data_IF_568570604193
#
_entry.id   IF_568570604193
#
_cell.length_a   1.000
_cell.length_b   1.000
_cell.length_c   1.000
_cell.angle_alpha   90.00
_cell.angle_beta   90.00
_cell.angle_gamma   90.00
#
_symmetry.space_group_name_H-M   'P 1'
#
loop_
_entity.id
_entity.type
_entity.pdbx_description
1 polymer ?
#
# COMPACT_ATOMS: atom_id res chain seq x y z
N UNK A 1 -30.62 11.61 -13.35
CA UNK A 1 -29.72 12.68 -13.61
C UNK A 1 -28.60 12.00 -14.50
N UNK A 2 -27.87 12.46 -15.72
CA UNK A 2 -27.07 12.27 -16.22
C UNK A 2 -25.81 13.13 -16.10
N UNK A 3 -24.86 12.67 -15.57
CA UNK A 3 -23.60 13.66 -15.29
C UNK A 3 -22.43 13.12 -16.11
N UNK A 4 -21.79 14.42 -16.41
CA UNK A 4 -21.27 14.23 -17.91
C UNK A 4 -19.65 14.73 -17.46
N UNK A 5 -18.35 13.91 -18.16
CA UNK A 5 -17.31 14.19 -18.26
C UNK A 5 -16.33 13.76 -19.10
N UNK A 6 -15.02 14.38 -19.48
CA UNK A 6 -14.25 13.93 -20.61
C UNK A 6 -13.95 12.35 -19.73
N UNK A 7 -13.26 12.73 -18.65
CA UNK A 7 -12.73 11.26 -17.65
C UNK A 7 -13.52 11.21 -16.77
N UNK A 8 -13.86 9.63 -16.46
CA UNK A 8 -14.56 8.97 -15.25
C UNK A 8 -13.19 8.09 -14.78
N UNK A 9 -13.02 8.46 -13.33
CA UNK A 9 -12.10 7.65 -12.72
C UNK A 9 -12.88 7.01 -11.28
N UNK A 10 -12.56 5.52 -11.19
CA UNK A 10 -13.01 4.95 -10.26
C UNK A 10 -12.53 4.37 -9.21
N UNK A 11 -11.93 4.58 -8.40
CA UNK A 11 -11.07 4.80 -7.13
C UNK A 11 -10.67 6.02 -7.21
N UNK A 12 -9.92 6.26 -5.45
CA UNK A 12 -9.42 7.48 -4.89
C UNK A 12 -7.87 7.05 -3.98
N UNK A 13 -7.59 5.95 -4.74
CA UNK A 13 -6.43 5.77 -4.16
C UNK A 13 -5.05 6.17 -5.06
N UNK A 14 -3.31 6.23 -4.82
CA UNK A 14 -2.59 6.59 -5.49
C UNK A 14 -2.95 6.79 -6.71
N UNK A 15 -2.97 5.60 -7.37
CA UNK A 15 -3.33 5.43 -9.20
C UNK A 15 -4.45 6.73 -9.74
N UNK A 16 -5.59 6.52 -8.83
CA UNK A 16 -6.79 7.39 -9.12
C UNK A 16 -6.32 8.72 -8.91
N UNK A 17 -5.97 9.18 -7.59
CA UNK A 17 -5.13 10.70 -7.74
C UNK A 17 -4.32 11.24 -8.40
N UNK A 18 -3.35 10.43 -8.89
CA UNK A 18 -2.20 10.73 -9.66
C UNK A 18 -2.50 10.97 -10.91
N UNK A 19 -3.48 9.97 -11.13
CA UNK A 19 -4.07 10.22 -13.30
C UNK A 19 -5.29 11.37 -13.43
N UNK A 20 -6.14 11.65 -11.48
CA UNK A 20 -6.99 12.65 -12.19
C UNK A 20 -5.91 14.04 -12.19
N UNK A 21 -4.74 14.26 -11.47
CA UNK A 21 -4.18 15.62 -11.31
C UNK A 21 -3.28 15.77 -12.64
N UNK A 22 -2.67 14.63 -13.51
CA UNK A 22 -2.34 14.67 -14.58
C UNK A 22 -3.08 14.64 -15.65
N UNK A 23 -4.70 14.61 -15.50
CA UNK A 23 -4.98 14.74 -16.91
C UNK A 23 -5.94 16.13 -16.82
N UNK A 24 -6.42 17.00 -15.50
CA UNK A 24 -7.35 18.09 -15.28
C UNK A 24 -6.84 19.26 -15.99
N UNK A 25 -5.15 19.24 -15.83
CA UNK A 25 -5.09 20.79 -16.72
C UNK A 25 -5.76 20.84 -18.31
N UNK A 26 -5.80 19.61 -19.38
CA UNK A 26 -6.96 19.64 -20.17
C UNK A 26 -8.12 19.10 -20.43
N UNK A 27 -8.63 18.32 -19.59
CA UNK A 27 -9.30 17.33 -19.20
C UNK A 27 -10.29 17.54 -18.26
N UNK A 28 -12.05 17.76 -18.23
CA UNK A 28 -12.56 17.37 -17.11
C UNK A 28 -12.81 16.18 -16.52
N UNK A 29 -12.26 15.91 -15.31
CA UNK A 29 -12.21 15.13 -14.54
C UNK A 29 -13.30 14.67 -13.86
N UNK A 30 -14.30 13.29 -13.49
CA UNK A 30 -14.96 13.10 -12.59
C UNK A 30 -14.05 11.88 -11.71
N UNK A 31 -14.00 12.46 -10.08
CA UNK A 31 -13.29 11.00 -9.53
C UNK A 31 -14.62 10.26 -8.63
N UNK A 32 -14.78 9.07 -8.31
CA UNK A 32 -15.58 8.20 -7.80
C UNK A 32 -14.19 7.81 -6.47
N UNK A 33 -15.19 8.07 -5.61
CA UNK A 33 -14.54 7.63 -4.55
C UNK A 33 -15.89 6.58 -3.68
N UNK A 34 -15.74 5.03 -3.26
CA UNK A 34 -16.43 4.46 -2.35
C UNK A 34 -16.92 4.84 -1.02
N UNK A 35 -15.84 5.33 -0.34
CA UNK A 35 -15.78 6.03 1.20
C UNK A 35 -15.31 7.30 1.00
N UNK A 36 -14.51 7.93 1.99
CA UNK A 36 -14.17 9.05 1.83
C UNK A 36 -12.66 9.18 0.54
N UNK A 37 -12.60 10.29 -0.25
CA UNK A 37 -10.99 10.56 -0.48
C UNK A 37 -9.99 9.57 -0.38
N UNK A 38 -9.77 10.13 1.14
CA UNK A 38 -8.58 9.72 1.59
C UNK A 38 -8.59 8.39 2.16
N UNK A 39 -9.72 7.50 2.30
CA UNK A 39 -10.28 5.91 2.62
C UNK A 39 -9.62 5.08 1.44
N UNK A 40 -8.67 4.77 1.60
CA UNK A 40 -7.92 3.84 0.39
C UNK A 40 -6.78 3.04 1.30
N UNK A 41 -6.36 1.85 0.98
CA UNK A 41 -5.14 0.52 0.64
C UNK A 41 -4.18 1.82 0.86
N UNK A 42 -3.62 3.13 0.12
CA UNK A 42 -2.42 3.61 0.26
C UNK A 42 -2.21 4.70 0.98
N UNK A 43 -3.59 4.88 1.63
CA UNK A 43 -3.50 5.55 3.05
C UNK A 43 -3.16 4.51 4.22
N UNK A 44 -3.57 3.78 4.02
CA UNK A 44 -2.64 2.98 5.62
C UNK A 44 -1.40 1.76 5.04
N UNK A 45 -0.95 2.86 4.21
CA UNK A 45 0.45 2.15 3.85
C UNK A 45 1.52 2.80 4.41
N UNK A 46 2.19 1.95 5.30
CA UNK A 46 3.43 2.60 6.28
C UNK A 46 4.75 2.31 5.75
N UNK A 47 5.09 1.54 4.91
CA UNK A 47 6.36 1.52 3.82
C UNK A 47 6.45 2.54 3.28
N UNK A 48 7.42 2.56 2.43
CA UNK A 48 8.03 3.28 1.46
C UNK A 48 8.13 3.18 0.14
N UNK A 49 8.59 4.02 -0.59
CA UNK A 49 8.37 3.70 -2.29
C UNK A 49 9.90 3.53 -2.65
N UNK A 50 10.05 1.99 -3.64
CA UNK A 50 11.41 1.50 -3.58
C UNK A 50 11.65 2.86 -5.16
N UNK A 51 12.96 3.56 -5.07
CA UNK A 51 13.26 4.81 -6.51
C UNK A 51 14.62 4.58 -6.08
N UNK A 52 15.52 4.51 -7.50
CA UNK A 52 16.91 4.56 -7.16
C UNK A 52 17.28 6.13 -7.32
N UNK A 53 17.75 6.49 -5.85
CA UNK A 53 17.86 8.01 -5.54
C UNK A 53 19.26 8.45 -5.11
N UNK A 54 19.68 7.11 -4.42
CA UNK A 54 21.23 7.42 -4.47
C UNK A 54 22.20 7.18 -5.10
N UNK A 55 23.50 7.54 -4.92
CA UNK A 55 24.61 7.61 -5.78
C UNK A 55 25.27 6.30 -6.02
N UNK A 56 25.00 5.40 -4.82
CA UNK A 56 25.67 4.20 -4.62
C UNK A 56 25.10 3.19 -5.36
N UNK A 57 23.47 3.20 -5.45
CA UNK A 57 22.83 2.43 -5.91
C UNK A 57 22.59 2.68 -7.59
N UNK A 58 22.05 1.64 -8.30
CA UNK A 58 21.88 1.34 -10.08
C UNK A 58 20.42 1.05 -10.37
N UNK A 59 19.77 1.74 -11.23
CA UNK A 59 18.44 0.68 -12.07
C UNK A 59 18.93 -0.34 -12.35
N UNK A 60 20.12 -1.01 -13.17
CA UNK A 60 19.82 -2.35 -13.21
C UNK A 60 19.98 -2.96 -12.00
N UNK A 61 20.78 -2.86 -10.84
CA UNK A 61 20.32 -3.48 -9.14
C UNK A 61 18.93 -3.49 -9.30
N UNK A 62 18.51 -2.68 -8.88
CA UNK A 62 17.20 -3.04 -8.69
C UNK A 62 15.84 -3.69 -9.63
N UNK A 63 16.46 -3.29 -10.64
CA UNK A 63 15.70 -4.42 -11.93
C UNK A 63 15.93 -5.92 -11.39
N UNK A 64 17.50 -6.39 -11.26
CA UNK A 64 17.91 -7.96 -10.69
C UNK A 64 16.79 -7.78 -9.07
N UNK A 65 16.86 -7.13 -8.45
CA UNK A 65 16.47 -7.36 -7.02
C UNK A 65 14.97 -7.34 -7.49
N UNK A 66 14.20 -7.01 -7.90
CA UNK A 66 13.09 -7.33 -8.58
C UNK A 66 12.70 -8.79 -9.24
N UNK A 67 13.05 -8.27 -10.06
CA UNK A 67 13.43 -10.15 -11.43
C UNK A 67 13.90 -11.10 -9.99
N UNK A 68 14.88 -10.80 -9.30
CA UNK A 68 14.85 -12.23 -8.40
C UNK A 68 13.49 -12.35 -7.75
N UNK A 69 12.82 -11.63 -6.91
CA UNK A 69 11.92 -11.97 -6.40
C UNK A 69 10.82 -12.17 -6.70
N UNK A 70 10.29 -11.71 -8.04
CA UNK A 70 9.56 -12.24 -8.77
C UNK A 70 9.65 -13.37 -9.25
N UNK A 71 10.38 -14.32 -9.08
CA UNK A 71 10.79 -15.44 -9.45
C UNK A 71 10.75 -15.93 -10.54
N UNK A 72 10.60 -15.41 -11.47
CA UNK A 72 10.50 -16.06 -12.88
C UNK A 72 9.47 -15.63 -13.55
N UNK A 73 8.67 -14.64 -13.04
CA UNK A 73 6.77 -14.51 -13.35
C UNK A 73 7.00 -13.26 -14.05
N UNK A 74 7.87 -12.18 -13.72
CA UNK A 74 7.93 -11.01 -13.87
C UNK A 74 7.48 -10.73 -15.78
N UNK A 75 7.33 -9.73 -15.92
CA UNK A 75 7.56 -8.95 -17.39
C UNK A 75 8.78 -8.35 -17.19
N UNK A 76 9.98 -8.45 -17.81
CA UNK A 76 10.98 -7.97 -17.44
C UNK A 76 10.86 -6.24 -18.38
N UNK A 77 10.72 -6.03 -19.61
CA UNK A 77 9.89 -4.75 -19.62
C UNK A 77 9.43 -4.04 -18.88
N UNK A 78 8.12 -4.74 -18.16
CA UNK A 78 7.09 -3.45 -17.56
C UNK A 78 8.19 -3.21 -16.37
N UNK A 79 9.19 -4.29 -15.01
CA UNK A 79 10.11 -4.12 -14.43
C UNK A 79 10.72 -3.37 -15.15
N UNK A 80 11.66 -3.23 -16.50
CA UNK A 80 12.39 -1.84 -16.75
C UNK A 80 11.94 -0.96 -16.70
N UNK A 81 10.54 -0.57 -17.50
CA UNK A 81 9.98 0.40 -17.39
C UNK A 81 9.42 1.17 -16.21
N UNK A 82 9.10 0.42 -15.12
CA UNK A 82 8.30 0.60 -13.92
C UNK A 82 10.11 1.59 -13.08
N UNK A 83 10.96 0.57 -13.18
CA UNK A 83 11.84 1.57 -12.15
C UNK A 83 12.67 2.45 -13.31
N UNK A 84 13.16 2.66 -14.46
CA UNK A 84 13.98 3.89 -15.13
C UNK A 84 12.85 4.63 -14.83
N UNK A 85 11.88 5.35 -14.48
CA UNK A 85 10.43 6.10 -14.40
C UNK A 85 9.91 6.21 -13.09
N UNK A 86 11.05 5.21 -11.85
CA UNK A 86 10.55 5.54 -10.46
C UNK A 86 11.37 7.06 -9.58
N UNK A 87 12.38 7.53 -9.96
CA UNK A 87 12.74 8.80 -10.04
C UNK A 87 11.83 9.93 -10.47
N UNK A 88 11.57 10.25 -11.86
CA UNK A 88 10.74 11.35 -12.01
C UNK A 88 9.68 11.20 -11.38
N UNK A 89 8.59 10.01 -10.95
CA UNK A 89 8.05 9.83 -10.30
C UNK A 89 7.60 10.66 -8.99
N UNK A 90 8.70 10.24 -7.96
CA UNK A 90 9.15 10.43 -7.06
C UNK A 90 9.26 12.08 -6.60
N UNK A 91 10.21 13.06 -7.98
CA UNK A 91 10.28 14.40 -8.13
C UNK A 91 8.74 14.69 -8.34
N UNK A 92 7.93 14.15 -9.08
CA UNK A 92 6.28 14.55 -9.40
C UNK A 92 5.46 14.78 -7.66
N UNK A 93 5.83 14.18 -6.77
CA UNK A 93 4.94 13.59 -5.87
C UNK A 93 5.55 14.88 -5.09
N UNK A 94 7.13 15.15 -4.77
CA UNK A 94 7.29 16.22 -4.19
C UNK A 94 7.08 17.80 -4.92
N UNK A 95 6.47 17.67 -6.31
CA UNK A 95 6.52 18.73 -6.47
C UNK A 95 4.86 19.10 -6.09
N UNK A 96 3.90 18.08 -6.28
CA UNK A 96 2.66 17.72 -5.75
C UNK A 96 2.58 18.13 -3.89
N UNK A 97 3.67 18.12 -3.18
CA UNK A 97 3.63 18.58 -2.02
C UNK A 97 4.08 17.78 -1.03
N UNK A 98 4.52 16.11 -1.32
CA UNK A 98 4.42 15.17 -0.63
C UNK A 98 5.97 15.81 0.17
N UNK A 99 5.80 15.41 1.61
CA UNK A 99 7.09 15.78 2.42
C UNK A 99 7.93 14.07 2.98
N UNK A 100 8.83 14.00 2.38
CA UNK A 100 9.75 12.48 2.75
C UNK A 100 10.62 12.91 3.40
N UNK A 101 10.93 12.41 4.78
CA UNK A 101 12.17 12.12 5.70
C UNK A 101 13.04 12.48 5.02
N UNK A 102 13.92 13.32 6.05
CA UNK A 102 15.14 14.00 5.33
C UNK A 102 16.36 13.10 6.40
N UNK A 103 17.68 13.50 6.05
CA UNK A 103 18.67 12.97 6.72
C UNK A 103 19.07 14.12 8.01
N UNK A 104 19.57 13.55 8.75
CA UNK A 104 19.55 14.67 10.14
C UNK A 104 20.13 15.74 9.64
N UNK A 105 21.30 15.78 8.53
CA UNK A 105 21.65 16.87 8.20
C UNK A 105 20.97 17.73 7.38
N UNK A 106 19.66 17.03 6.97
CA UNK A 106 18.59 17.97 5.50
C UNK A 106 19.06 17.91 4.76
N UNK A 107 20.23 17.13 4.15
CA UNK A 107 20.61 17.57 3.00
C UNK A 107 20.31 16.34 1.82
N UNK A 108 20.17 15.03 1.95
CA UNK A 108 19.33 14.48 1.42
C UNK A 108 18.57 13.93 1.55
N UNK A 109 17.48 12.72 1.27
CA UNK A 109 16.45 12.19 1.73
C UNK A 109 17.01 10.68 2.65
N UNK A 110 16.52 10.46 3.76
CA UNK A 110 16.53 9.69 4.05
C UNK A 110 16.12 7.87 3.51
N UNK A 111 16.80 7.01 3.47
CA UNK A 111 16.44 5.78 2.84
C UNK A 111 16.34 5.04 3.47
N UNK A 112 15.82 3.64 3.65
CA UNK A 112 15.49 2.31 4.07
C UNK A 112 15.61 1.50 3.33
N UNK A 113 15.99 0.18 3.74
CA UNK A 113 15.98 -1.05 3.29
C UNK A 113 15.31 -1.67 3.89
N UNK A 114 14.25 -2.58 2.52
CA UNK A 114 13.59 -3.62 2.98
C UNK A 114 13.60 -4.61 2.04
N UNK A 115 13.17 -6.16 2.66
CA UNK A 115 13.35 -7.43 2.16
C UNK A 115 13.49 -7.64 0.75
N UNK A 116 14.84 -8.04 0.43
CA UNK A 116 14.59 -7.92 -1.47
C UNK A 116 15.11 -6.89 -1.86
N UNK A 117 15.61 -5.84 -1.12
CA UNK A 117 16.19 -5.08 -2.17
C UNK A 117 17.88 -5.24 -1.65
N UNK A 118 18.93 -5.21 -2.21
CA UNK A 118 20.30 -5.46 -1.86
C UNK A 118 20.71 -3.64 -1.59
N UNK A 119 20.02 -2.71 -1.84
CA UNK A 119 20.72 -1.52 -1.27
C UNK A 119 18.65 -0.72 -0.40
N UNK A 120 19.50 0.40 0.04
CA UNK A 120 18.45 1.65 0.79
C UNK A 120 18.29 2.13 0.11
N UNK A 121 17.07 2.00 -1.08
CA UNK A 121 16.39 2.38 -1.85
C UNK A 121 14.81 2.60 -1.22
N UNK A 122 14.35 2.92 -0.90
CA UNK A 122 13.02 3.30 -0.24
C UNK A 122 12.83 4.20 0.60
N UNK A 123 12.32 5.59 -0.02
CA UNK A 123 12.31 6.59 0.49
C UNK A 123 10.72 6.79 0.93
N UNK A 124 10.82 7.12 1.98
CA UNK A 124 9.50 7.20 3.13
C UNK A 124 9.26 8.54 3.60
N UNK A 125 8.05 8.47 4.57
CA UNK A 125 7.49 9.76 5.19
C UNK A 125 7.36 9.23 6.57
N UNK A 126 8.20 9.16 7.69
CA UNK A 126 8.44 8.48 8.58
C UNK A 126 7.81 6.83 8.92
N UNK A 127 6.70 6.37 9.61
CA UNK A 127 6.33 4.91 9.38
C UNK A 127 4.79 5.35 8.74
N UNK A 128 4.10 6.50 8.15
CA UNK A 128 3.20 7.19 7.71
C UNK A 128 3.04 6.98 5.95
N UNK A 129 4.21 6.69 5.36
CA UNK A 129 4.11 7.51 3.52
C UNK A 129 2.77 7.32 3.39
N UNK A 130 2.34 6.26 3.20
CA UNK A 130 0.78 6.14 2.30
C UNK A 130 -0.05 7.04 2.54
N UNK A 131 -0.11 7.64 3.92
CA UNK A 131 -1.09 9.20 4.47
C UNK A 131 -0.22 10.21 3.81
N UNK A 132 0.85 10.46 3.93
CA UNK A 132 1.33 11.57 3.31
C UNK A 132 0.88 12.32 1.86
N UNK A 133 1.46 10.89 1.37
CA UNK A 133 0.66 10.94 0.19
C UNK A 133 -0.55 11.37 -0.33
N UNK A 134 -1.81 10.34 0.41
CA UNK A 134 -3.01 10.53 0.01
C UNK A 134 -3.47 11.87 0.67
N UNK A 135 -2.89 12.88 1.62
CA UNK A 135 -3.53 13.57 1.83
C UNK A 135 -3.28 14.81 1.13
N UNK A 136 -1.33 14.47 0.27
CA UNK A 136 -1.03 15.91 -0.42
C UNK A 136 -1.46 15.77 -1.57
N UNK A 137 -1.89 14.62 -2.11
CA UNK A 137 -2.61 14.30 -3.66
C UNK A 137 -3.77 14.53 -3.37
N UNK A 138 -4.66 14.30 -2.35
CA UNK A 138 -6.17 14.83 -2.26
C UNK A 138 -6.10 16.38 -1.97
N UNK A 139 -5.52 16.84 -1.41
CA UNK A 139 -5.56 18.22 -1.34
C UNK A 139 -5.37 19.34 -2.87
N UNK A 140 -4.71 18.54 -3.20
CA UNK A 140 -4.77 19.29 -4.73
C UNK A 140 -5.77 18.95 -5.77
N UNK A 141 -6.15 17.61 -5.58
CA UNK A 141 -7.52 17.13 -6.22
C UNK A 141 -8.95 17.98 -5.47
N UNK A 142 -9.03 18.30 -4.57
CA UNK A 142 -9.84 19.17 -4.17
C UNK A 142 -9.90 20.85 -4.50
N UNK A 143 -8.96 21.25 -4.99
CA UNK A 143 -8.56 22.56 -5.33
C UNK A 143 -8.27 22.51 -6.48
N UNK A 144 -8.52 21.71 -7.78
CA UNK A 144 -8.77 21.77 -8.63
C UNK A 144 -10.01 21.66 -9.36
N UNK A 145 -9.82 23.17 -10.30
CA UNK A 145 -11.38 23.09 -11.13
C UNK A 145 -12.21 22.50 -11.65
N UNK A 146 -11.23 21.37 -12.88
CA UNK A 146 -11.37 20.59 -13.41
C UNK A 146 -11.57 18.89 -12.94
N UNK A 147 -11.40 18.99 -12.00
CA UNK A 147 -12.00 17.65 -11.00
C UNK A 147 -12.91 17.72 -10.02
N UNK A 148 -14.14 17.25 -10.52
CA UNK A 148 -15.44 16.71 -9.52
C UNK A 148 -14.78 15.44 -8.72
N UNK A 149 -15.43 15.74 -7.39
CA UNK A 149 -15.19 14.83 -6.78
C UNK A 149 -16.48 13.92 -6.10
N UNK A 150 -16.72 12.70 -6.27
CA UNK A 150 -17.97 12.15 -5.23
C UNK A 150 -17.48 11.10 -4.46
N UNK A 151 -17.51 11.79 -3.06
CA UNK A 151 -17.19 10.56 -1.92
C UNK A 151 -18.76 9.98 -1.95
N UNK A 152 -18.36 8.50 -1.07
CA UNK A 152 -19.45 7.92 -0.48
C UNK A 152 -20.66 7.21 -1.88
N UNK A 153 -19.84 7.50 -3.19
CA UNK A 153 -20.56 6.85 -4.58
C UNK A 153 -19.55 5.49 -4.94
N UNK A 154 -20.54 4.39 -5.06
CA UNK A 154 -20.09 3.21 -5.61
C UNK A 154 -20.67 3.02 -7.09
N UNK A 155 -19.59 2.73 -7.82
CA UNK A 155 -19.47 2.04 -8.92
C UNK A 155 -20.24 0.64 -8.74
N UNK A 156 -21.71 0.80 -9.50
CA UNK A 156 -22.39 -0.85 -9.62
C UNK A 156 -21.95 -1.36 -11.13
N UNK A 157 -22.11 -1.02 -12.29
CA UNK A 157 -21.70 -1.46 -13.46
C UNK A 157 -21.25 -0.66 -14.18
N UNK A 158 -20.47 -1.09 -15.34
CA UNK A 158 -20.29 -0.09 -16.77
C UNK A 158 -21.14 -0.28 -17.52
N UNK A 159 -21.52 0.86 -17.93
CA UNK A 159 -22.21 0.73 -19.22
C UNK A 159 -21.24 0.71 -20.61
N UNK A 160 -21.79 -0.28 -21.29
CA UNK A 160 -21.46 -0.69 -22.56
C UNK A 160 -22.06 -0.05 -24.12
N UNK A 161 -21.82 0.29 -25.02
CA UNK A 161 -22.50 -0.43 -26.20
C UNK A 161 -21.53 -0.68 -27.31
N UNK A 162 -21.84 -2.07 -27.32
CA UNK A 162 -20.92 -3.12 -28.04
C UNK A 162 -19.53 -3.42 -27.20
N UNK A 163 -18.19 -3.21 -28.02
CA UNK A 163 -17.15 -2.83 -27.42
C UNK A 163 -17.17 -1.84 -26.45
N UNK A 164 -17.56 -0.85 -26.82
CA UNK A 164 -17.02 0.77 -26.28
C UNK A 164 -18.02 1.11 -24.86
N UNK A 165 -16.66 1.32 -23.60
CA UNK A 165 -17.48 1.93 -22.10
C UNK A 165 -18.07 2.75 -22.65
N UNK A 166 -18.71 3.60 -21.86
CA UNK A 166 -19.74 4.60 -21.70
C UNK A 166 -19.61 5.61 -20.40
N UNK A 167 -19.35 5.13 -19.56
CA UNK A 167 -19.28 5.44 -18.17
C UNK A 167 -19.93 4.28 -17.46
N UNK A 168 -20.21 4.81 -16.19
CA UNK A 168 -20.76 3.78 -15.56
C UNK A 168 -22.51 3.94 -14.35
N UNK A 169 -22.66 3.12 -14.07
CA UNK A 169 -23.87 3.20 -13.46
C UNK A 169 -23.34 3.34 -11.55
N UNK A 170 -23.53 4.93 -11.46
CA UNK A 170 -23.24 5.16 -9.54
C UNK A 170 -23.90 5.28 -8.64
N UNK A 171 -24.06 4.21 -7.71
CA UNK A 171 -24.54 4.39 -6.55
C UNK A 171 -24.66 5.54 -5.56
N UNK A 172 -25.40 6.52 -5.48
CA UNK A 172 -24.98 7.15 -3.85
C UNK A 172 -25.68 6.81 -2.95
N UNK A 173 -24.40 6.64 -1.42
CA UNK A 173 -24.88 5.85 -0.43
C UNK A 173 -25.63 6.36 0.30
N UNK A 174 -25.93 7.77 0.32
CA UNK A 174 -26.26 8.49 1.16
C UNK A 174 -28.12 8.30 0.63
N UNK A 175 -28.41 8.42 0.04
CA UNK A 175 -29.78 8.28 -0.58
C UNK A 175 -30.41 7.02 -1.23
N UNK A 176 -29.13 5.89 -1.58
CA UNK A 176 -29.81 4.93 -1.98
C UNK A 176 -30.20 4.99 -3.58
N UNK A 177 -30.01 6.12 -4.73
CA UNK A 177 -30.57 6.86 -5.77
C UNK A 177 -29.04 6.17 -6.11
N UNK A 178 -29.30 5.39 -7.76
CA UNK A 178 -28.55 5.50 -8.63
C UNK A 178 -28.61 6.29 -9.72
N UNK A 179 -27.29 6.56 -10.24
CA UNK A 179 -26.96 7.69 -11.10
C UNK A 179 -26.14 7.13 -12.07
N UNK A 180 -26.66 7.80 -13.75
CA UNK A 180 -25.61 7.41 -14.56
C UNK A 180 -24.32 8.67 -14.89
N UNK A 181 -23.36 7.73 -15.09
CA UNK A 181 -22.31 8.62 -15.38
C UNK A 181 -21.93 8.96 -16.60
N UNK A 182 -21.54 9.51 -17.68
CA UNK A 182 -21.22 8.93 -19.09
C UNK A 182 -19.79 9.82 -18.98
N UNK A 183 -18.89 9.58 -19.27
CA UNK A 183 -17.88 9.60 -19.77
C UNK A 183 -16.98 8.95 -21.36
N UNK A 184 -16.15 9.71 -22.19
CA UNK A 184 -15.67 9.22 -23.23
C UNK A 184 -14.35 8.20 -23.03
N UNK A 185 -13.74 8.43 -21.40
CA UNK A 185 -12.70 7.40 -21.02
C UNK A 185 -13.33 7.02 -19.70
N UNK A 186 -13.46 5.94 -19.23
CA UNK A 186 -13.72 5.36 -17.83
C UNK A 186 -12.22 4.50 -17.54
N UNK A 187 -12.00 4.72 -16.39
CA UNK A 187 -10.46 4.20 -15.84
C UNK A 187 -11.05 3.90 -14.36
N UNK A 188 -10.49 2.24 -13.81
CA UNK A 188 -10.82 1.60 -12.94
C UNK A 188 -9.62 1.46 -12.07
N UNK A 189 -9.43 2.62 -10.96
CA UNK A 189 -8.25 2.39 -10.27
C UNK A 189 -8.44 2.31 -8.81
N UNK A 190 -9.48 0.72 -8.91
CA UNK A 190 -10.34 0.39 -7.76
C UNK A 190 -9.34 -0.44 -6.99
N UNK A 191 -8.46 -0.24 -6.75
CA UNK A 191 -7.66 -1.74 -5.94
C UNK A 191 -7.26 -3.02 -6.05
N UNK A 192 -7.20 -3.22 -4.66
CA UNK A 192 -7.48 -4.99 -4.66
C UNK A 192 -8.88 -5.78 -4.16
N UNK A 193 -8.35 -6.97 -3.66
CA UNK A 193 -9.69 -7.73 -3.09
C UNK A 193 -9.30 -8.30 -2.11
N UNK A 194 -8.44 -7.33 -1.09
CA UNK A 194 -7.91 -8.62 -0.01
C UNK A 194 -9.11 -8.77 1.26
N UNK A 195 -9.82 -7.90 0.96
CA UNK A 195 -11.13 -8.73 2.05
C UNK A 195 -12.14 -9.92 1.28
N UNK A 196 -11.62 -10.69 0.72
CA UNK A 196 -11.94 -12.20 0.28
C UNK A 196 -11.50 -12.92 1.61
N UNK A 197 -10.03 -12.61 2.23
CA UNK A 197 -9.67 -12.64 3.17
C UNK A 197 -10.40 -12.69 4.61
N UNK A 198 -10.56 -13.31 5.58
CA UNK A 198 -11.39 -13.00 7.42
C UNK A 198 -10.33 -11.91 7.75
N UNK A 199 -8.81 -12.45 7.82
CA UNK A 199 -8.17 -11.03 8.63
C UNK A 199 -7.25 -10.49 7.04
N UNK A 200 -7.10 -9.39 7.17
CA UNK A 200 -6.56 -8.73 6.27
C UNK A 200 -5.85 -7.24 6.63
N UNK A 201 -4.63 -6.43 6.21
CA UNK A 201 -4.39 -5.52 6.67
C UNK A 201 -4.77 -4.38 5.74
N UNK A 202 -5.67 -4.52 4.59
CA UNK A 202 -6.41 -3.84 4.13
C UNK A 202 -7.68 -2.91 4.36
N UNK A 203 -8.42 -1.84 4.22
CA UNK A 203 -9.30 -0.79 4.67
C UNK A 203 -10.60 -2.10 4.36
N UNK A 204 -11.81 -2.23 4.44
CA UNK A 204 -12.78 -2.65 3.96
C UNK A 204 -13.70 -2.57 2.84
N UNK A 205 -12.98 -1.34 2.41
CA UNK A 205 -12.91 -1.02 1.10
C UNK A 205 -12.34 -2.05 -0.29
N UNK A 206 -11.66 -2.77 0.19
CA UNK A 206 -10.98 -3.15 -0.40
C UNK A 206 -11.49 -4.58 -0.96
N UNK A 207 -12.52 -4.43 -1.72
CA UNK A 207 -13.96 -5.65 -1.46
C UNK A 207 -13.57 -6.53 -3.66
N UNK A 208 -13.10 -5.87 -3.89
CA UNK A 208 -12.68 -6.58 -5.31
C UNK A 208 -13.63 -6.10 -6.39
N UNK A 209 -14.20 -4.58 -6.40
CA UNK A 209 -15.37 -4.35 -7.17
C UNK A 209 -15.04 -4.24 -8.64
N UNK A 210 -13.95 -3.76 -8.49
CA UNK A 210 -13.80 -3.46 -10.00
C UNK A 210 -13.18 -4.28 -11.12
N UNK A 211 -12.97 -6.00 -9.98
CA UNK A 211 -12.13 -7.16 -10.62
C UNK A 211 -13.71 -7.54 -11.76
N UNK A 212 -14.84 -7.17 -10.66
CA UNK A 212 -16.26 -7.76 -10.72
C UNK A 212 -16.95 -6.87 -11.81
N UNK A 213 -16.62 -5.28 -11.77
CA UNK A 213 -17.14 -4.50 -12.93
C UNK A 213 -16.50 -4.82 -14.23
N UNK A 214 -14.54 -4.97 -14.09
CA UNK A 214 -14.06 -5.52 -15.38
C UNK A 214 -14.46 -6.97 -15.96
N UNK A 215 -14.73 -7.78 -15.40
CA UNK A 215 -14.87 -8.86 -15.89
C UNK A 215 -16.18 -8.75 -16.49
N UNK A 216 -17.91 -8.42 -15.96
CA UNK A 216 -18.92 -8.21 -16.15
C UNK A 216 -19.19 -7.73 -17.55
N UNK A 217 -17.95 -6.37 -18.08
CA UNK A 217 -17.60 -5.73 -19.15
C UNK A 217 -16.92 -6.53 -20.05
N UNK A 218 -16.63 -7.80 -20.10
CA UNK A 218 -15.99 -9.04 -20.67
C UNK A 218 -14.53 -7.92 -21.01
N UNK A 219 -13.84 -7.63 -19.71
CA UNK A 219 -12.04 -7.30 -20.01
C UNK A 219 -11.68 -9.06 -19.23
N UNK A 220 -10.21 -8.78 -19.87
CA UNK A 220 -9.45 -10.48 -19.65
C UNK A 220 -8.91 -9.78 -18.00
N UNK A 221 -9.19 -10.84 -16.81
CA UNK A 221 -8.76 -10.63 -16.00
C UNK A 221 -7.54 -11.67 -15.95
N UNK A 222 -5.98 -11.38 -15.26
CA UNK A 222 -5.03 -11.91 -15.21
C UNK A 222 -4.69 -12.02 -13.39
N UNK A 223 -3.97 -13.28 -13.16
CA UNK A 223 -3.17 -13.29 -12.39
C UNK A 223 -4.30 -13.09 -10.61
N UNK A 224 -5.09 -13.59 -11.21
CA UNK A 224 -6.31 -13.46 -9.98
C UNK A 224 -6.03 -14.19 -9.08
N UNK A 225 -5.09 -15.09 -8.83
CA UNK A 225 -4.39 -16.46 -7.45
C UNK A 225 -3.62 -15.36 -6.79
N UNK A 226 -2.53 -14.14 -7.77
CA UNK A 226 -1.86 -13.79 -6.77
C UNK A 226 -2.10 -12.33 -5.07
N UNK A 227 -2.36 -13.21 -4.33
CA UNK A 227 -2.80 -12.15 -3.39
C UNK A 227 -1.54 -11.84 -2.26
N UNK A 228 -0.78 -10.78 -1.82
CA UNK A 228 0.36 -10.91 -1.07
C UNK A 228 -0.01 -10.71 0.34
N UNK A 229 0.79 -12.03 1.30
CA UNK A 229 0.35 -11.94 2.37
C UNK A 229 1.41 -10.99 2.96
N UNK A 230 1.23 -10.44 4.20
CA UNK A 230 2.10 -9.60 4.93
C UNK A 230 2.33 -10.44 6.56
N UNK A 231 3.90 -10.41 6.67
CA UNK A 231 3.74 -11.60 7.49
C UNK A 231 3.94 -11.03 8.78
N UNK A 232 3.61 -9.77 9.30
CA UNK A 232 3.93 -9.26 10.81
C UNK A 232 1.98 -8.35 10.97
N UNK A 233 1.38 -8.94 11.11
CA UNK A 233 0.37 -8.52 11.01
C UNK A 233 0.19 -8.62 12.75
N UNK A 234 -0.09 -7.56 13.66
CA UNK A 234 -0.65 -7.72 15.26
C UNK A 234 -1.55 -8.85 15.72
N UNK A 235 -1.48 -9.84 16.14
CA UNK A 235 -1.92 -10.50 17.09
C UNK A 235 -2.83 -10.16 18.39
N UNK A 236 -3.87 -9.16 17.88
CA UNK A 236 -4.08 -8.61 19.21
C UNK A 236 -5.92 -8.56 18.98
N UNK A 237 -6.79 -9.01 19.89
CA UNK A 237 -8.61 -8.75 19.99
C UNK A 237 -8.75 -7.80 19.37
N UNK A 238 -8.65 -6.43 19.74
CA UNK A 238 -9.10 -4.85 19.44
C UNK A 238 -8.58 -4.29 18.73
N UNK A 239 -7.04 -4.72 18.00
CA UNK A 239 -6.17 -4.13 17.20
C UNK A 239 -6.15 -4.13 15.93
N UNK A 240 -7.69 -5.21 15.21
CA UNK A 240 -8.16 -5.12 13.75
C UNK A 240 -6.97 -5.78 12.61
N UNK A 241 -6.41 -6.96 13.01
CA UNK A 241 -4.87 -6.98 11.74
C UNK A 241 -4.00 -5.59 11.52
N UNK A 242 -3.86 -4.45 12.72
CA UNK A 242 -3.19 -3.81 12.29
C UNK A 242 -1.55 -4.24 12.01
N UNK A 243 -1.06 -3.64 11.00
CA UNK A 243 0.19 -3.79 10.60
C UNK A 243 1.58 -3.08 11.23
N UNK A 244 2.43 -4.43 11.04
CA UNK A 244 3.72 -3.76 11.87
C UNK A 244 4.52 -4.09 10.73
N UNK A 245 5.38 -2.78 9.95
CA UNK A 245 5.84 -2.39 9.26
C UNK A 245 6.96 -3.20 8.80
N UNK A 246 7.28 -3.66 7.49
CA UNK A 246 8.75 -4.30 7.30
C UNK A 246 9.78 -3.74 8.15
N UNK A 247 10.07 -2.25 7.61
CA UNK A 247 10.99 -1.82 8.10
C UNK A 247 11.34 -1.72 9.84
N UNK A 248 10.68 -2.38 10.37
CA UNK A 248 10.63 -2.54 12.09
C UNK A 248 11.78 -3.87 11.93
N UNK A 249 11.70 -5.14 11.07
CA UNK A 249 12.46 -5.69 10.46
C UNK A 249 14.00 -5.23 9.65
N UNK A 250 14.11 -4.32 8.64
CA UNK A 250 14.67 -3.42 8.46
C UNK A 250 15.92 -2.87 9.13
N UNK A 251 15.13 -2.29 10.18
CA UNK A 251 16.43 -1.91 11.41
C UNK A 251 16.51 -2.85 12.75
N UNK A 252 16.05 -4.30 12.47
CA UNK A 252 17.11 -5.17 13.00
C UNK A 252 15.76 -6.00 13.98
N UNK A 253 14.77 -5.83 14.02
CA UNK A 253 13.49 -6.82 14.51
C UNK A 253 13.65 -8.04 14.00
N UNK A 254 13.55 -9.26 15.18
CA UNK A 254 14.27 -10.10 14.82
C UNK A 254 12.43 -11.37 15.55
N UNK A 255 12.22 -12.14 14.46
CA UNK A 255 11.17 -13.14 14.18
C UNK A 255 11.43 -14.33 15.55
N UNK A 256 10.96 -14.54 16.54
CA UNK A 256 11.47 -15.57 17.75
C UNK A 256 9.85 -16.26 17.76
N UNK A 257 10.08 -17.48 18.72
CA UNK A 257 9.06 -18.31 19.01
C UNK A 257 8.62 -17.73 20.68
N UNK A 258 7.92 -18.26 20.95
CA UNK A 258 7.60 -17.74 22.49
C UNK A 258 8.89 -18.06 23.35
N UNK A 259 9.84 -19.22 23.47
CA UNK A 259 10.89 -19.67 23.86
C UNK A 259 12.05 -18.68 23.74
N UNK A 260 11.84 -17.79 23.21
CA UNK A 260 12.81 -17.25 22.60
C UNK A 260 13.78 -17.26 21.59
N UNK A 261 13.33 -18.63 20.81
CA UNK A 261 14.23 -19.20 19.49
C UNK A 261 14.29 -18.08 18.38
N UNK A 262 15.00 -18.00 17.63
CA UNK A 262 15.05 -17.46 16.11
C UNK A 262 15.32 -18.10 15.52
N UNK A 263 14.36 -18.37 14.33
CA UNK A 263 13.74 -19.59 13.48
C UNK A 263 14.08 -19.47 11.98
N UNK A 264 14.14 -17.87 11.38
CA UNK A 264 13.93 -17.51 10.31
C UNK A 264 15.40 -17.97 9.30
N UNK A 265 16.55 -17.78 10.42
CA UNK A 265 17.67 -18.63 9.63
C UNK A 265 17.68 -19.94 9.10
N UNK A 266 17.14 -20.70 9.96
CA UNK A 266 16.32 -22.08 9.39
C UNK A 266 15.53 -22.44 7.85
N UNK A 267 15.36 -20.87 7.44
CA UNK A 267 14.03 -20.65 6.15
C UNK A 267 15.42 -20.47 5.33
N UNK A 268 15.85 -19.00 5.96
CA UNK A 268 16.42 -18.26 4.48
C UNK A 268 18.13 -17.80 5.09
N UNK A 269 19.25 -17.68 4.65
CA UNK A 269 20.21 -16.77 4.76
C UNK A 269 19.92 -15.69 5.22
N UNK A 270 19.19 -15.01 4.93
CA UNK A 270 19.11 -13.30 4.83
C UNK A 270 18.30 -13.31 6.31
N UNK A 271 18.20 -14.19 6.84
CA UNK A 271 16.85 -14.02 8.15
C UNK A 271 15.74 -13.53 7.98
N UNK A 272 15.67 -12.28 8.73
CA UNK A 272 14.56 -11.91 8.71
C UNK A 272 14.18 -10.44 7.58
N UNK A 273 15.17 -10.26 6.68
CA UNK A 273 15.31 -9.69 5.69
C UNK A 273 14.93 -10.42 4.50
N UNK A 274 14.75 -12.09 4.41
CA UNK A 274 14.11 -12.75 3.08
C UNK A 274 12.56 -11.95 2.50
N UNK A 275 12.50 -11.96 1.65
CA UNK A 275 11.31 -11.61 0.85
C UNK A 275 10.22 -12.01 1.86
N UNK A 276 8.83 -11.40 1.75
CA UNK A 276 7.78 -11.49 2.28
C UNK A 276 6.99 -12.66 2.25
N UNK A 277 7.25 -12.93 1.06
CA UNK A 277 6.53 -14.78 0.91
C UNK A 277 7.46 -15.87 1.46
N UNK A 278 8.45 -15.81 2.08
CA UNK A 278 9.54 -16.82 2.82
C UNK A 278 9.29 -16.72 3.82
N UNK A 279 9.06 -14.99 4.54
CA UNK A 279 9.30 -14.81 5.68
C UNK A 279 7.25 -15.49 6.30
N UNK A 280 6.78 -15.40 5.70
CA UNK A 280 5.43 -15.73 5.84
C UNK A 280 4.68 -16.88 5.57
N UNK A 281 5.36 -17.62 4.88
CA UNK A 281 5.42 -19.15 4.89
C UNK A 281 6.23 -19.70 6.05
N UNK A 282 7.37 -19.20 6.54
CA UNK A 282 8.13 -19.69 7.52
C UNK A 282 7.60 -19.54 8.91
N UNK A 283 7.08 -18.20 9.26
CA UNK A 283 6.00 -17.74 10.40
C UNK A 283 4.76 -18.88 10.51
N UNK A 284 4.06 -19.26 9.04
CA UNK A 284 2.83 -20.87 9.05
C UNK A 284 3.24 -21.82 9.64
N UNK A 285 4.41 -21.88 8.88
CA UNK A 285 4.89 -23.64 9.42
C UNK A 285 5.34 -23.33 10.72
N UNK A 286 6.14 -22.78 11.75
CA UNK A 286 6.34 -22.29 12.73
C UNK A 286 5.04 -22.56 13.75
N UNK A 287 4.03 -21.86 13.36
CA UNK A 287 2.69 -21.81 14.25
C UNK A 287 2.07 -23.24 14.17
N UNK A 288 1.85 -24.21 12.71
CA UNK A 288 1.47 -25.27 12.50
C UNK A 288 2.21 -26.38 13.46
N UNK A 289 3.31 -26.25 13.47
CA UNK A 289 4.54 -26.91 13.85
C UNK A 289 4.03 -27.03 15.72
N UNK A 290 4.14 -26.17 16.08
CA UNK A 290 4.25 -25.85 17.21
C UNK A 290 2.72 -25.80 18.03
N UNK A 291 1.92 -25.83 17.10
CA UNK A 291 0.28 -25.50 17.75
C UNK A 291 0.30 -24.06 18.18
N UNK A 292 1.16 -22.93 17.82
CA UNK A 292 0.97 -21.50 18.07
C UNK A 292 0.18 -20.64 17.09
N UNK A 293 -0.55 -19.77 18.31
CA UNK A 293 -1.28 -18.66 17.32
C UNK A 293 -0.75 -17.58 16.98
N UNK A 294 0.22 -16.78 17.52
CA UNK A 294 1.50 -16.31 16.92
C UNK A 294 2.52 -16.49 17.29
N UNK A 295 3.42 -15.71 16.56
CA UNK A 295 5.21 -15.11 16.87
C UNK A 295 5.27 -13.93 17.09
N UNK A 296 6.57 -13.81 17.69
CA UNK A 296 7.01 -13.26 18.80
C UNK A 296 7.71 -12.06 17.28
N UNK A 297 7.55 -10.79 17.39
CA UNK A 297 8.59 -9.68 17.07
C UNK A 297 9.37 -8.92 18.14
N UNK A 298 10.49 -9.19 17.93
CA UNK A 298 11.23 -8.94 19.04
C UNK A 298 12.35 -7.68 18.60
N UNK A 299 12.31 -6.51 19.41
CA UNK A 299 12.94 -5.04 18.92
C UNK A 299 13.44 -5.01 20.41
N UNK A 300 13.68 -5.69 21.37
CA UNK A 300 13.67 -5.21 22.61
C UNK A 300 15.01 -4.88 22.92
N UNK A 301 16.42 -5.26 22.10
CA UNK A 301 17.60 -4.61 22.13
C UNK A 301 17.78 -3.41 21.66
N UNK A 302 16.86 -2.73 21.00
CA UNK A 302 16.69 -1.32 20.89
C UNK A 302 16.26 -0.46 21.93
N UNK A 303 16.78 0.78 22.25
CA UNK A 303 17.02 1.40 22.61
C UNK A 303 14.73 2.04 22.52
N UNK A 304 14.10 2.51 23.67
CA UNK A 304 12.71 2.55 23.77
C UNK A 304 12.65 3.85 22.50
N UNK A 305 13.55 5.23 23.40
CA UNK A 305 13.77 6.38 22.62
C UNK A 305 14.20 6.56 20.74
N UNK A 306 14.73 5.46 20.47
CA UNK A 306 15.10 5.05 19.39
C UNK A 306 13.43 4.40 18.50
N UNK A 307 12.80 3.68 18.85
CA UNK A 307 12.02 3.11 18.09
C UNK A 307 10.70 4.37 18.44
N UNK A 308 10.97 5.02 19.20
CA UNK A 308 9.75 6.24 19.15
C UNK A 308 10.04 7.22 18.13
N UNK A 309 11.27 7.53 17.85
CA UNK A 309 11.81 8.28 16.97
C UNK A 309 11.77 7.68 15.40
N UNK A 310 11.51 6.20 15.45
CA UNK A 310 11.80 5.96 13.85
C UNK A 310 10.06 5.25 13.58
N UNK A 311 9.54 5.06 14.80
CA UNK A 311 8.38 4.46 14.48
C UNK A 311 7.28 4.93 15.50
N UNK A 312 6.59 5.85 15.12
CA UNK A 312 6.02 6.86 16.17
C UNK A 312 4.41 6.22 16.18
N UNK A 313 4.07 6.40 14.92
CA UNK A 313 2.87 5.79 14.84
C UNK A 313 2.27 4.06 15.23
N UNK A 314 3.44 3.18 15.16
CA UNK A 314 3.27 2.26 15.77
C UNK A 314 3.98 1.91 16.71
N UNK A 315 4.41 2.58 17.37
CA UNK A 315 4.52 3.27 19.04
C UNK A 315 3.57 3.66 19.66
N UNK A 316 3.02 4.34 19.56
CA UNK A 316 1.72 5.30 20.22
C UNK A 316 0.20 3.69 20.00
N UNK A 317 0.44 3.65 18.71
CA UNK A 317 -0.96 1.87 18.82
C UNK A 317 -0.46 0.84 19.51
N UNK A 318 0.60 0.87 20.01
CA UNK A 318 1.02 -0.29 20.09
C UNK A 318 0.99 0.02 21.99
N UNK A 319 1.39 1.37 22.45
CA UNK A 319 1.47 2.04 23.77
C UNK A 319 -0.68 2.10 24.60
N UNK A 320 -1.17 2.52 23.09
CA UNK A 320 -2.67 2.50 23.65
C UNK A 320 -3.53 1.18 23.76
N UNK A 321 -3.15 0.01 23.12
CA UNK A 321 -3.36 -1.04 23.56
C UNK A 321 -2.51 -1.95 24.83
N UNK A 322 -1.55 -0.90 25.22
CA UNK A 322 -0.69 -1.62 26.12
C UNK A 322 -0.05 -2.94 26.07
N UNK A 323 0.83 -3.15 24.91
CA UNK A 323 1.36 -3.96 24.29
C UNK A 323 3.19 -3.35 24.81
N UNK A 324 3.10 -2.42 24.74
CA UNK A 324 4.74 -1.70 25.00
C UNK A 324 5.28 -1.31 26.25
N UNK A 325 4.50 -1.94 27.22
CA UNK A 325 5.26 -1.84 28.63
C UNK A 325 4.68 -3.50 29.17
N UNK A 326 6.50 -4.11 29.17
CA UNK A 326 6.26 -5.59 30.03
C UNK A 326 5.98 -4.96 31.26
N UNK A 327 4.39 -5.65 31.54
CA UNK A 327 4.11 -5.62 33.14
C UNK A 327 4.90 -6.23 33.88
N UNK A 328 5.90 -5.32 34.76
CA UNK A 328 6.40 -6.26 35.42
C UNK A 328 5.17 -6.28 36.77
N UNK A 329 5.01 -7.42 36.91
CA UNK A 329 3.96 -7.84 38.32
C UNK A 329 5.49 -7.60 39.14
N UNK A 330 5.43 -6.40 40.22
CA UNK A 330 6.48 -6.93 41.38
C UNK A 330 5.20 -7.59 42.47
N UNK A 331 6.22 -9.01 42.49
CA UNK A 331 5.55 -9.70 43.18
C UNK A 331 5.85 -9.27 45.34
#
# INVERSE_FOLDING_TARGET
MNIKSDVLIVGSGAAGLTLALNLADHRKVTLISKETLVDSSTWYAQGGIAAVLAKEDTVESHIQDTLKVGDGICDEQAVRFTIENSKAAIEWLIDMGVEFTRTADGTDYHLTQEGGHSQRRVIHSDDTTGREISDSLAQRVRQHQNITVYEKHLAVDLIKDGERCLGAYILERATGLIKTFSASHTVLATGGASKVYFYTSNPDGASGDGYALAARAGCRLANMEFNQFHPTCLYHPQAKSFLLSEALRGEGAILRLPDGEAFMERFDVRGDLASRDIVARSIDFEMKRSGLNHVMLDMTHAEKSVIQQKFPSIFETLSLIHISEPTRHES
#
